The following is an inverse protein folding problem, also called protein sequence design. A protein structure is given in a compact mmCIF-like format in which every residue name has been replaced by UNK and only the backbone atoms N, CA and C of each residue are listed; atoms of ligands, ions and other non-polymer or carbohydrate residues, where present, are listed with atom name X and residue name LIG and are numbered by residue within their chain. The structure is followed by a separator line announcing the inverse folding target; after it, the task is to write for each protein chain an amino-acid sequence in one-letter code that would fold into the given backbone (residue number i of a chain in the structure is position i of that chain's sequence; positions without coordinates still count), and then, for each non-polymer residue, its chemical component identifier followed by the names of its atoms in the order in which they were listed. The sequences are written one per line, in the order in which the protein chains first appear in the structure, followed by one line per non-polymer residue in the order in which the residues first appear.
data_IF_334136726233
#
_entry.id   IF_334136726233
#
_cell.length_a   1.000
_cell.length_b   1.000
_cell.length_c   1.000
_cell.angle_alpha   90.00
_cell.angle_beta   90.00
_cell.angle_gamma   90.00
#
_symmetry.space_group_name_H-M   'P 1'
#
loop_
_entity.id
_entity.type
_entity.pdbx_description
1 polymer ?
#
# COMPACT_ATOMS: atom_id res chain seq x y z
N UNK A 1 -8.85 20.46 -6.94
CA UNK A 1 -8.82 19.13 -6.45
C UNK A 1 -7.31 18.50 -6.50
N UNK A 2 -7.19 17.47 -5.71
CA UNK A 2 -5.92 16.95 -5.89
C UNK A 2 -6.02 15.41 -5.97
N UNK A 3 -5.03 15.08 -7.30
CA UNK A 3 -5.46 13.83 -7.54
C UNK A 3 -3.74 13.47 -7.23
N UNK A 4 -3.87 11.59 -6.72
CA UNK A 4 -2.44 11.24 -6.28
C UNK A 4 -1.98 10.71 -7.65
N UNK A 5 -0.98 10.91 -8.09
CA UNK A 5 0.18 10.58 -8.56
C UNK A 5 0.62 9.20 -8.31
N UNK A 6 1.11 8.60 -9.53
CA UNK A 6 2.07 7.50 -8.83
C UNK A 6 2.49 7.38 -8.04
N UNK A 7 3.45 8.36 -7.47
CA UNK A 7 4.97 8.46 -6.92
C UNK A 7 3.42 8.34 -5.37
N UNK A 8 3.07 9.33 -5.18
CA UNK A 8 2.02 9.36 -4.03
C UNK A 8 1.63 7.78 -3.76
N UNK A 9 0.92 7.55 -4.74
CA UNK A 9 0.68 5.80 -4.19
C UNK A 9 1.79 4.70 -4.21
N UNK A 10 3.01 5.12 -4.54
CA UNK A 10 4.02 4.25 -4.15
C UNK A 10 4.89 4.77 -3.13
N UNK A 11 4.42 6.06 -2.70
CA UNK A 11 5.19 6.64 -1.14
C UNK A 11 4.16 5.63 0.15
N UNK A 12 2.70 5.74 -0.44
CA UNK A 12 2.25 5.10 0.73
C UNK A 12 1.81 3.24 0.58
N UNK A 13 2.03 2.78 -0.68
CA UNK A 13 2.14 1.06 -0.74
C UNK A 13 3.11 0.98 0.40
N UNK A 14 4.92 1.68 -0.25
CA UNK A 14 5.54 0.79 0.24
C UNK A 14 5.80 1.33 1.51
N UNK A 15 5.75 2.51 2.34
CA UNK A 15 5.49 2.37 3.66
C UNK A 15 5.13 1.51 4.32
N UNK A 16 4.25 0.54 3.82
CA UNK A 16 3.20 -0.66 4.19
C UNK A 16 4.39 -1.83 4.40
N UNK A 17 4.45 -1.56 3.18
CA UNK A 17 5.80 -3.22 2.90
C UNK A 17 6.61 -2.77 4.22
N UNK A 18 7.61 -2.06 4.25
CA UNK A 18 8.40 -1.60 5.34
C UNK A 18 8.25 -1.75 6.97
N UNK A 19 7.44 -1.13 6.66
CA UNK A 19 6.39 -1.83 8.56
C UNK A 19 6.16 -2.87 8.40
N UNK A 20 5.42 -3.54 7.43
CA UNK A 20 5.48 -5.56 7.90
C UNK A 20 6.75 -6.19 7.96
N UNK A 21 8.36 -5.85 7.01
CA UNK A 21 9.01 -6.46 7.39
C UNK A 21 9.72 -6.14 8.15
N UNK A 22 9.51 -4.95 8.98
CA UNK A 22 10.40 -4.53 10.31
C UNK A 22 9.24 -5.46 11.36
N UNK A 23 8.17 -5.59 11.20
CA UNK A 23 7.12 -6.23 11.89
C UNK A 23 7.47 -7.57 12.43
N UNK A 24 7.72 -8.05 11.15
CA UNK A 24 7.95 -9.70 10.98
C UNK A 24 9.41 -10.21 11.28
N UNK A 25 10.10 -9.10 11.65
CA UNK A 25 11.45 -9.47 12.13
C UNK A 25 11.38 -9.05 14.07
N UNK A 26 10.77 -8.12 14.32
CA UNK A 26 9.98 -8.47 15.95
C UNK A 26 9.27 -9.45 16.27
N UNK A 27 8.88 -9.92 15.69
CA UNK A 27 7.15 -11.05 15.59
C UNK A 27 7.59 -11.96 15.04
N UNK A 28 8.47 -13.00 15.24
CA UNK A 28 8.53 -14.36 14.32
C UNK A 28 7.69 -15.05 14.76
N UNK A 29 7.37 -15.43 16.13
CA UNK A 29 6.28 -16.15 16.52
C UNK A 29 4.83 -16.32 16.90
N UNK A 30 4.72 -15.18 16.17
CA UNK A 30 3.20 -14.08 16.25
C UNK A 30 2.52 -15.23 15.48
N UNK A 31 1.07 -15.57 15.78
CA UNK A 31 -0.14 -16.31 14.56
C UNK A 31 -0.31 -15.71 13.58
N UNK A 32 -0.10 -13.75 13.48
CA UNK A 32 -0.30 -13.36 12.24
C UNK A 32 0.82 -13.48 11.33
N UNK A 33 1.64 -13.91 11.91
CA UNK A 33 3.37 -13.64 11.26
C UNK A 33 3.20 -14.36 9.44
N UNK A 34 2.42 -15.51 9.70
CA UNK A 34 2.35 -15.89 7.97
C UNK A 34 1.63 -15.19 7.40
N UNK A 35 0.62 -14.41 7.35
CA UNK A 35 -0.32 -14.06 7.00
C UNK A 35 0.18 -12.47 6.36
N UNK A 36 0.94 -11.97 7.24
CA UNK A 36 1.74 -11.02 6.56
C UNK A 36 2.83 -11.13 5.99
N UNK A 37 3.57 -12.11 6.26
CA UNK A 37 4.37 -12.92 5.12
C UNK A 37 3.96 -13.16 3.93
N UNK A 38 2.65 -13.73 3.58
CA UNK A 38 2.14 -13.85 2.47
C UNK A 38 2.22 -12.37 1.76
N UNK A 39 1.29 -11.45 2.66
CA UNK A 39 0.67 -10.48 1.96
C UNK A 39 1.98 -9.50 1.32
N UNK A 40 3.08 -9.42 2.50
CA UNK A 40 4.29 -8.72 1.45
C UNK A 40 4.75 -9.53 0.52
N UNK A 41 5.09 -10.59 0.05
CA UNK A 41 5.14 -11.91 -1.40
C UNK A 41 4.43 -10.60 -1.93
N UNK A 42 3.17 -10.90 -1.85
CA UNK A 42 2.11 -10.61 -3.13
C UNK A 42 1.60 -8.84 -3.11
N UNK A 43 2.07 -8.15 -2.41
CA UNK A 43 1.66 -6.95 -2.58
C UNK A 43 2.78 -5.65 -3.50
N UNK A 44 3.71 -6.15 -3.94
CA UNK A 44 4.55 -5.10 -4.53
C UNK A 44 4.14 -5.69 -5.97
N UNK A 45 3.94 -6.68 -5.66
CA UNK A 45 3.58 -6.84 -7.65
C UNK A 45 2.55 -6.70 -8.21
N UNK A 46 1.25 -7.02 -7.06
CA UNK A 46 0.26 -6.66 -7.65
C UNK A 46 -0.52 -5.30 -7.45
N UNK A 47 0.79 -3.89 -6.87
CA UNK A 47 0.95 -2.86 -7.10
C UNK A 47 1.09 -2.40 -8.33
N UNK A 48 2.31 -3.14 -8.57
CA UNK A 48 3.36 -2.68 -9.80
C UNK A 48 2.35 -3.17 -11.38
N UNK A 49 1.85 -4.09 -11.34
CA UNK A 49 1.39 -4.91 -12.36
C UNK A 49 -0.75 -3.97 -12.22
N UNK A 50 -0.75 -3.67 -11.44
CA UNK A 50 -2.36 -3.27 -11.02
C UNK A 50 -2.70 -2.47 -10.97
N UNK A 51 -2.25 -1.59 -9.76
CA UNK A 51 -2.60 -0.81 -8.46
C UNK A 51 -2.06 0.48 -9.15
N UNK A 52 -1.24 0.95 -9.74
CA UNK A 52 0.40 1.92 -10.12
C UNK A 52 -0.71 2.49 -11.32
N UNK A 53 -1.13 1.83 -12.00
CA UNK A 53 -1.52 2.17 -13.85
C UNK A 53 -2.74 2.21 -13.50
N UNK A 54 -3.74 1.71 -12.99
CA UNK A 54 -5.18 1.62 -13.39
C UNK A 54 -5.71 2.33 -11.90
N UNK A 55 -5.49 2.23 -11.19
CA UNK A 55 -6.22 2.31 -9.91
C UNK A 55 -6.12 4.20 -9.24
N UNK A 56 -6.66 5.18 -9.55
CA UNK A 56 -6.95 6.59 -9.39
C UNK A 56 -7.35 6.77 -8.03
N UNK A 57 -6.65 8.16 -7.21
CA UNK A 57 -7.61 8.22 -6.34
C UNK A 57 -7.15 10.16 -6.23
N UNK A 58 -8.38 10.75 -5.63
CA UNK A 58 -8.22 12.17 -5.34
C UNK A 58 -9.54 12.98 -4.40
N UNK A 59 -9.11 14.07 -4.23
CA UNK A 59 -9.52 14.91 -2.99
C UNK A 59 -10.81 15.52 -4.16
N UNK A 60 -11.74 16.11 -3.96
CA UNK A 60 -12.82 16.80 -4.38
C UNK A 60 -13.57 17.97 -3.33
N UNK A 61 -13.40 18.90 -3.54
CA UNK A 61 -14.19 19.68 -2.97
C UNK A 61 -15.62 20.43 -3.98
N UNK A 62 -16.60 20.38 -3.23
CA UNK A 62 -17.56 20.22 -4.01
C UNK A 62 -18.51 21.88 -3.10
N UNK A 63 -19.17 22.73 -3.64
CA UNK A 63 -20.13 23.71 -2.87
C UNK A 63 -21.57 23.34 -3.98
N UNK A 64 -22.45 23.55 -3.12
CA UNK A 64 -24.02 23.61 -3.26
C UNK A 64 -24.53 24.40 -4.19
N UNK A 65 -25.01 24.51 -5.61
CA UNK A 65 -25.45 25.05 -6.17
C UNK A 65 -26.23 26.37 -5.61
#
# INVERSE_FOLDING_TARGET
MVLADQEGWDRYEAAKWLTMRRWLEANPDDDFAAEVRAELNISPKRHVTYAREYFGWGVFALIAR
#
